data_IF_892655657688
#
_entry.id   IF_892655657688
#
_cell.length_a   1.000
_cell.length_b   1.000
_cell.length_c   1.000
_cell.angle_alpha   90.00
_cell.angle_beta   90.00
_cell.angle_gamma   90.00
#
_symmetry.space_group_name_H-M   'P 1'
#
loop_
_entity.id
_entity.type
_entity.pdbx_description
1 polymer ?
#
# COMPACT_ATOMS: atom_id res chain seq x y z
N UNK A 1 23.31 8.10 18.24
CA UNK A 1 22.23 8.67 18.24
C UNK A 1 22.04 8.05 16.44
N UNK A 2 21.65 7.59 15.67
CA UNK A 2 20.92 6.98 14.61
C UNK A 2 20.60 8.06 13.92
N UNK A 3 20.86 9.03 13.20
CA UNK A 3 20.32 9.99 12.12
C UNK A 3 19.52 9.29 10.89
N UNK A 4 18.17 8.50 11.19
CA UNK A 4 17.75 8.84 9.88
C UNK A 4 16.68 9.63 9.15
N UNK A 5 17.21 9.94 8.16
CA UNK A 5 17.12 10.79 7.49
C UNK A 5 15.50 10.60 6.91
N UNK A 6 14.67 11.12 6.38
CA UNK A 6 13.47 10.70 5.67
C UNK A 6 13.97 10.73 4.51
N UNK A 7 14.54 9.18 3.76
CA UNK A 7 14.73 8.56 2.37
C UNK A 7 13.36 9.44 2.16
N UNK A 8 13.26 10.25 1.39
CA UNK A 8 12.40 10.78 0.41
C UNK A 8 11.91 9.37 -0.19
N UNK A 9 10.86 9.13 0.11
CA UNK A 9 9.82 7.51 -0.78
C UNK A 9 9.71 8.47 -2.25
N UNK A 10 10.55 7.83 -3.33
CA UNK A 10 10.33 8.86 -4.69
C UNK A 10 9.55 7.37 -5.00
N UNK A 11 8.20 7.91 -5.02
CA UNK A 11 7.03 6.91 -5.18
C UNK A 11 6.26 7.75 -6.27
N UNK A 12 6.28 7.28 -7.21
CA UNK A 12 5.48 7.35 -8.70
C UNK A 12 4.12 6.96 -8.49
N UNK A 13 3.24 7.72 -7.72
CA UNK A 13 1.77 7.20 -8.01
C UNK A 13 0.97 6.80 -9.32
N UNK A 14 0.96 6.17 -9.52
CA UNK A 14 -0.05 5.32 -10.92
C UNK A 14 -1.16 6.66 -11.10
N UNK A 15 -1.08 7.08 -12.52
CA UNK A 15 -2.28 8.01 -12.50
C UNK A 15 -3.36 6.84 -12.81
N UNK A 16 -3.32 5.69 -13.08
CA UNK A 16 -4.69 4.95 -13.41
C UNK A 16 -5.49 4.34 -12.10
N UNK A 17 -4.93 4.95 -10.76
CA UNK A 17 -5.49 4.75 -9.48
C UNK A 17 -6.13 6.45 -9.43
N UNK A 18 -7.72 6.16 -9.97
CA UNK A 18 -9.19 6.89 -9.60
C UNK A 18 -9.23 7.25 -7.95
N UNK A 19 -9.16 6.19 -7.15
CA UNK A 19 -9.68 6.38 -6.00
C UNK A 19 -8.64 6.92 -5.17
N UNK A 20 -8.49 7.63 -4.46
CA UNK A 20 -8.04 8.30 -3.24
C UNK A 20 -7.71 7.07 -2.21
N UNK A 21 -8.59 6.29 -1.66
CA UNK A 21 -8.37 4.96 -0.76
C UNK A 21 -6.85 4.16 -1.45
N UNK A 22 -7.06 4.22 -2.75
CA UNK A 22 -6.79 3.59 -3.43
C UNK A 22 -5.18 3.78 -3.66
N UNK A 23 -4.86 5.09 -3.82
CA UNK A 23 -3.36 6.16 -3.67
C UNK A 23 -3.15 6.03 -2.44
N UNK A 24 -3.62 5.84 -1.20
CA UNK A 24 -3.07 5.88 -0.10
C UNK A 24 -2.71 4.71 0.49
N UNK A 25 -3.36 3.40 0.11
CA UNK A 25 -2.68 1.90 0.47
C UNK A 25 -1.75 1.88 -0.74
N UNK A 26 -1.64 2.51 -1.68
CA UNK A 26 -0.71 2.41 -2.36
C UNK A 26 0.82 2.79 -2.03
N UNK A 27 0.92 3.84 -1.75
CA UNK A 27 1.89 4.86 -0.86
C UNK A 27 2.33 4.19 0.58
N UNK A 28 0.90 3.31 1.35
CA UNK A 28 1.38 2.91 2.40
C UNK A 28 2.55 2.19 2.41
N UNK A 29 2.00 0.41 1.19
CA UNK A 29 2.66 -0.21 0.89
C UNK A 29 4.01 -0.02 0.86
N UNK A 30 4.30 0.89 -0.04
CA UNK A 30 5.09 1.64 -0.71
C UNK A 30 6.19 2.23 0.16
N UNK A 31 6.08 2.74 1.59
CA UNK A 31 6.65 3.34 2.82
C UNK A 31 6.90 2.57 3.39
N UNK A 32 6.36 1.10 3.67
CA UNK A 32 6.63 0.55 4.70
C UNK A 32 7.06 -0.95 3.87
N UNK A 33 7.43 -1.03 2.51
CA UNK A 33 7.93 -2.00 1.68
C UNK A 33 7.21 -3.16 1.77
N UNK A 34 6.55 -3.50 2.85
CA UNK A 34 5.47 -4.92 2.89
C UNK A 34 4.47 -4.48 3.72
N UNK A 35 3.12 -4.52 3.79
CA UNK A 35 1.76 -4.45 4.46
C UNK A 35 1.16 -5.32 4.41
N UNK A 36 0.79 -5.98 5.72
CA UNK A 36 -0.83 -6.43 6.14
C UNK A 36 -2.44 -6.34 5.61
N UNK A 37 -2.99 -6.94 5.37
CA UNK A 37 -4.42 -6.17 5.06
C UNK A 37 -4.86 -5.45 6.43
N UNK A 38 -4.23 -6.55 8.11
CA UNK A 38 -4.60 -6.09 9.09
C UNK A 38 -3.87 -4.43 9.58
N UNK A 39 -2.31 -4.13 9.08
CA UNK A 39 -2.03 -3.02 9.37
C UNK A 39 -2.49 -1.89 8.71
N UNK A 40 -3.07 -2.09 7.11
CA UNK A 40 -3.76 -1.16 6.22
C UNK A 40 -5.30 -1.55 6.83
N UNK A 41 -5.79 -1.94 7.25
CA UNK A 41 -6.85 -1.66 8.35
C UNK A 41 -6.82 -0.71 9.36
N UNK A 42 -5.59 -1.24 10.30
CA UNK A 42 -5.29 -0.43 11.68
C UNK A 42 -4.76 1.09 11.14
N UNK A 43 -3.70 0.80 10.72
CA UNK A 43 -3.12 2.53 10.33
C UNK A 43 -3.97 3.16 9.25
N UNK A 44 -4.57 2.75 8.67
CA UNK A 44 -5.48 3.74 7.74
C UNK A 44 -6.84 4.09 7.96
N UNK A 45 -7.22 3.08 9.21
CA UNK A 45 -8.65 3.19 9.62
C UNK A 45 -9.52 2.75 8.12
N UNK A 46 -9.05 1.94 7.76
CA UNK A 46 -9.86 1.49 6.69
C UNK A 46 -11.09 0.46 6.94
N UNK A 47 -11.79 0.00 6.67
CA UNK A 47 -12.74 -1.18 6.61
C UNK A 47 -12.08 -2.33 6.06
N UNK A 48 -11.97 -3.12 6.57
CA UNK A 48 -11.52 -4.76 5.87
C UNK A 48 -11.97 -4.88 4.46
N UNK A 49 -13.26 -4.82 4.18
CA UNK A 49 -14.09 -5.13 2.65
C UNK A 49 -13.49 -4.17 1.80
N UNK A 50 -13.14 -3.01 2.18
CA UNK A 50 -12.82 -1.87 1.13
C UNK A 50 -10.87 -2.20 0.97
N UNK A 51 -10.35 -2.38 2.32
CA UNK A 51 -9.19 -3.23 2.03
C UNK A 51 -8.87 -4.31 1.25
N UNK A 52 -9.56 -5.64 0.90
CA UNK A 52 -9.58 -6.43 0.60
C UNK A 52 -9.94 -6.09 -0.87
N UNK A 53 -11.03 -5.11 -1.49
CA UNK A 53 -11.14 -5.01 -2.43
C UNK A 53 -10.55 -4.20 -3.31
N UNK A 54 -9.81 -3.35 -2.48
CA UNK A 54 -8.62 -2.56 -2.95
C UNK A 54 -7.30 -2.76 -3.00
N UNK A 55 -6.72 -4.41 -2.13
CA UNK A 55 -5.99 -4.88 -2.83
C UNK A 55 -5.79 -5.90 -3.70
N UNK A 56 -7.28 -6.21 -3.84
CA UNK A 56 -7.11 -7.37 -5.11
C UNK A 56 -7.46 -6.30 -6.60
N UNK A 57 -8.02 -5.33 -6.47
CA UNK A 57 -7.91 -4.26 -7.69
C UNK A 57 -6.79 -3.99 -7.93
N UNK A 58 -5.92 -3.69 -7.13
CA UNK A 58 -4.50 -2.88 -7.40
C UNK A 58 -3.32 -4.55 -7.77
N UNK A 59 -3.50 -5.47 -7.20
CA UNK A 59 -3.02 -7.11 -7.50
C UNK A 59 -3.89 -7.33 -9.45
N UNK A 60 -4.47 -6.89 -9.33
CA UNK A 60 -5.08 -7.24 -11.02
C UNK A 60 -4.85 -6.37 -11.93
N UNK A 61 -4.40 -5.16 -11.50
CA UNK A 61 -3.51 -4.00 -11.88
C UNK A 61 -2.30 -3.99 -12.12
N UNK A 62 -1.73 -5.35 -11.46
CA UNK A 62 -0.38 -5.64 -11.40
C UNK A 62 0.44 -4.21 -10.59
N UNK A 63 0.03 -3.34 -9.62
CA UNK A 63 0.91 -2.73 -8.94
C UNK A 63 0.96 -3.40 -7.88
N UNK A 64 0.58 -4.13 -6.96
CA UNK A 64 0.90 -5.11 -5.76
C UNK A 64 0.73 -6.46 -6.13
N UNK A 65 1.48 -7.09 -5.44
CA UNK A 65 1.84 -8.44 -5.11
C UNK A 65 1.25 -9.44 -3.52
N UNK A 66 0.85 -10.05 -3.69
CA UNK A 66 0.57 -10.63 -2.30
C UNK A 66 1.86 -11.89 -2.09
N UNK A 67 2.55 -11.66 -0.89
CA UNK A 67 3.37 -12.35 -0.16
C UNK A 67 3.27 -13.41 1.05
N UNK A 68 3.74 -14.33 1.67
CA UNK A 68 3.94 -14.78 2.89
C UNK A 68 3.43 -13.74 3.94
N UNK A 69 4.28 -12.45 3.85
CA UNK A 69 4.22 -11.50 4.64
C UNK A 69 3.17 -10.70 4.35
N UNK A 70 2.38 -10.23 3.22
CA UNK A 70 1.81 -9.59 3.43
C UNK A 70 1.65 -8.81 1.63
N UNK A 71 1.43 -7.83 1.75
CA UNK A 71 1.23 -6.75 0.04
C UNK A 71 2.22 -5.91 0.05
N UNK A 72 3.40 -6.33 -1.42
CA UNK A 72 4.57 -5.46 -1.47
C UNK A 72 4.03 -4.89 -3.09
N UNK A 73 4.80 -4.09 -3.05
CA UNK A 73 4.75 -2.97 -4.41
C UNK A 73 5.26 -4.47 -5.74
N UNK A 74 4.67 -4.58 -6.92
CA UNK A 74 4.72 -5.10 -8.08
C UNK A 74 6.27 -4.67 -8.89
#
# INVERSE_FOLDING_TARGET
MASQSPQGIDVSIPTSLDSAQAKLVYLYVAASGTATAERLCDDLCVKKGTVLSITSTLRDRGHLERTDSGFKLA
#
